data_IF_078728394144
#
_entry.id   IF_078728394144
#
_cell.length_a   1.000
_cell.length_b   1.000
_cell.length_c   1.000
_cell.angle_alpha   90.00
_cell.angle_beta   90.00
_cell.angle_gamma   90.00
#
_symmetry.space_group_name_H-M   'P 1'
#
loop_
_entity.id
_entity.type
_entity.pdbx_description
1 polymer ?
#
# COMPACT_ATOMS: atom_id res chain seq x y z
N UNK A 1 -12.53 -30.74 -25.17
CA UNK A 1 -12.84 -29.48 -25.43
C UNK A 1 -12.81 -28.38 -24.03
N UNK A 2 -11.26 -28.35 -23.75
CA UNK A 2 -10.77 -27.32 -22.95
C UNK A 2 -9.48 -26.64 -23.68
N UNK A 3 -9.95 -25.90 -24.54
CA UNK A 3 -8.58 -25.32 -25.31
C UNK A 3 -8.63 -23.52 -25.46
N UNK A 4 -9.43 -22.49 -25.07
CA UNK A 4 -9.79 -21.79 -25.69
C UNK A 4 -9.27 -20.62 -24.67
N UNK A 5 -8.98 -20.64 -23.72
CA UNK A 5 -8.65 -19.37 -22.49
C UNK A 5 -7.64 -19.18 -22.04
N UNK A 6 -6.74 -19.75 -22.71
CA UNK A 6 -5.24 -19.17 -21.94
C UNK A 6 -4.35 -18.36 -22.60
N UNK A 7 -5.26 -18.07 -24.06
CA UNK A 7 -3.85 -17.01 -25.03
C UNK A 7 -4.48 -15.41 -24.90
N UNK A 8 -5.15 -14.70 -23.69
CA UNK A 8 -5.57 -13.43 -23.41
C UNK A 8 -4.68 -12.45 -22.20
N UNK A 9 -3.65 -12.57 -21.95
CA UNK A 9 -2.77 -11.24 -21.41
C UNK A 9 -1.33 -10.93 -21.11
N UNK A 10 -0.28 -11.41 -21.88
CA UNK A 10 0.54 -11.44 -21.50
C UNK A 10 1.70 -9.80 -20.71
N UNK A 11 0.70 -9.11 -21.19
CA UNK A 11 0.99 -7.49 -20.45
C UNK A 11 0.48 -7.23 -19.14
N UNK A 12 -0.63 -8.05 -18.80
CA UNK A 12 -1.30 -7.39 -17.34
C UNK A 12 -0.99 -7.93 -16.10
N UNK A 13 -0.33 -8.98 -15.93
CA UNK A 13 0.68 -9.69 -14.77
C UNK A 13 1.70 -8.36 -14.53
N UNK A 14 2.97 -8.17 -15.62
CA UNK A 14 3.61 -6.87 -15.71
C UNK A 14 3.27 -5.78 -15.25
N UNK A 15 2.10 -5.02 -15.56
CA UNK A 15 1.13 -4.05 -15.40
C UNK A 15 1.34 -3.95 -14.10
N UNK A 16 0.22 -4.99 -13.74
CA UNK A 16 -0.42 -5.29 -11.90
C UNK A 16 1.15 -5.00 -11.33
N UNK A 17 1.86 -6.01 -11.44
CA UNK A 17 3.36 -5.89 -10.40
C UNK A 17 3.70 -4.50 -10.37
N UNK A 18 3.80 -3.92 -12.15
CA UNK A 18 4.61 -2.19 -11.74
C UNK A 18 3.24 -1.59 -10.90
N UNK A 19 1.90 -1.54 -11.20
CA UNK A 19 1.12 -0.32 -10.41
C UNK A 19 1.00 -1.19 -8.78
N UNK A 20 1.59 -2.41 -8.29
CA UNK A 20 1.48 -2.60 -7.53
C UNK A 20 2.71 -1.55 -6.31
N UNK A 21 4.00 -2.33 -7.07
CA UNK A 21 5.09 -1.49 -6.72
C UNK A 21 4.97 0.07 -6.47
N UNK A 22 4.37 0.95 -7.44
CA UNK A 22 3.67 2.07 -7.25
C UNK A 22 3.32 2.64 -6.12
N UNK A 23 2.24 1.73 -5.98
CA UNK A 23 1.33 1.72 -4.59
C UNK A 23 2.17 1.26 -3.52
N UNK A 24 3.12 0.65 -3.26
CA UNK A 24 3.93 0.39 -2.35
C UNK A 24 5.14 1.46 -2.26
N UNK A 25 5.75 2.12 -2.95
CA UNK A 25 6.05 3.29 -3.05
C UNK A 25 5.91 4.72 -2.10
N UNK A 26 4.74 4.51 -2.70
CA UNK A 26 3.51 5.72 -2.06
C UNK A 26 2.83 5.96 -0.71
N UNK A 27 2.88 4.25 -0.60
CA UNK A 27 2.11 4.27 1.02
C UNK A 27 3.26 4.29 1.69
N UNK A 28 4.82 3.83 1.35
CA UNK A 28 6.35 4.07 2.20
C UNK A 28 6.27 4.74 2.11
N UNK A 29 6.30 6.04 1.36
CA UNK A 29 6.50 7.89 1.50
C UNK A 29 5.46 8.48 2.25
N UNK A 30 4.46 7.68 2.85
CA UNK A 30 3.49 8.35 3.34
C UNK A 30 3.25 7.47 5.26
N UNK A 31 4.35 6.42 5.43
CA UNK A 31 4.74 5.96 6.53
C UNK A 31 5.90 6.70 7.21
N UNK A 32 6.52 6.77 6.31
CA UNK A 32 8.12 7.79 6.33
C UNK A 32 7.77 8.93 6.65
N UNK A 33 6.87 9.66 6.13
CA UNK A 33 6.58 11.00 6.33
C UNK A 33 5.53 10.85 7.92
N UNK A 34 5.43 10.12 8.25
CA UNK A 34 3.67 9.87 9.37
C UNK A 34 5.49 9.40 10.32
N UNK A 35 6.41 8.50 10.29
CA UNK A 35 7.93 8.44 11.22
C UNK A 35 8.55 9.45 11.69
N UNK A 36 8.60 10.37 10.29
CA UNK A 36 9.69 11.33 10.79
C UNK A 36 8.36 12.96 11.89
N UNK A 37 7.18 13.12 11.33
CA UNK A 37 6.22 13.36 12.00
C UNK A 37 6.17 13.30 13.54
N UNK A 38 6.43 11.93 14.02
CA UNK A 38 6.35 11.24 15.55
C UNK A 38 7.61 11.38 15.48
N UNK A 39 8.55 11.71 15.02
CA UNK A 39 9.88 11.43 15.64
C UNK A 39 10.69 9.95 15.92
N UNK A 40 10.24 9.58 15.03
CA UNK A 40 10.84 7.94 15.05
C UNK A 40 12.60 8.32 14.36
N UNK A 41 13.28 7.40 15.06
CA UNK A 41 14.46 7.00 14.55
C UNK A 41 14.85 6.87 12.98
N UNK A 42 15.83 6.65 12.47
CA UNK A 42 16.30 5.93 10.89
C UNK A 42 15.54 4.71 10.98
N UNK A 43 15.55 3.52 12.10
CA UNK A 43 15.18 2.54 12.06
C UNK A 43 13.52 1.92 11.97
N UNK A 44 12.74 2.68 12.97
CA UNK A 44 11.37 2.92 13.14
C UNK A 44 10.68 3.37 11.84
N UNK A 45 11.63 4.54 11.43
CA UNK A 45 10.76 5.51 10.08
C UNK A 45 10.84 3.97 8.92
N UNK A 46 12.40 3.32 8.96
CA UNK A 46 12.32 2.07 7.59
C UNK A 46 11.36 1.06 8.59
N UNK A 47 11.12 0.78 9.30
CA UNK A 47 10.17 -0.67 9.72
C UNK A 47 8.68 0.21 9.26
N UNK A 48 8.08 1.82 9.91
CA UNK A 48 7.08 1.91 9.17
C UNK A 48 6.45 2.67 7.90
N UNK A 49 7.71 2.65 7.26
CA UNK A 49 7.91 2.74 5.60
C UNK A 49 7.20 1.57 5.16
N UNK A 50 8.08 0.23 5.46
CA UNK A 50 7.87 -1.02 4.83
C UNK A 50 6.58 -1.76 5.61
N UNK A 51 5.99 -1.40 6.49
CA UNK A 51 4.52 -2.03 7.42
C UNK A 51 3.73 -0.92 6.15
N UNK A 52 3.52 0.15 6.58
CA UNK A 52 2.48 0.83 5.60
C UNK A 52 2.37 0.74 4.32
N UNK A 53 4.00 0.83 3.45
CA UNK A 53 3.80 0.19 1.77
C UNK A 53 3.05 -0.94 1.66
N UNK A 54 3.69 -2.21 2.46
CA UNK A 54 3.14 -3.26 2.32
C UNK A 54 1.88 -4.43 3.24
N UNK A 55 1.04 -3.70 4.03
CA UNK A 55 -0.02 -4.36 5.11
C UNK A 55 -0.88 -4.11 4.18
N UNK A 56 -1.45 -3.65 3.51
CA UNK A 56 -2.83 -3.97 2.43
C UNK A 56 -2.34 -4.93 1.68
N UNK A 57 -1.41 -5.14 0.38
CA UNK A 57 -1.03 -6.13 -0.39
C UNK A 57 -0.59 -7.29 0.13
N UNK A 58 -0.18 -7.50 1.11
CA UNK A 58 0.20 -8.83 2.38
C UNK A 58 -1.31 -9.21 2.75
N UNK A 59 -2.09 -8.43 3.32
CA UNK A 59 -3.67 -8.65 3.86
C UNK A 59 -4.26 -9.32 2.83
N UNK A 60 -4.44 -8.47 1.35
CA UNK A 60 -4.94 -9.22 0.30
C UNK A 60 -4.02 -10.56 -0.10
N UNK A 61 -3.13 -10.60 -0.21
CA UNK A 61 -2.75 -11.86 -1.01
C UNK A 61 -3.07 -12.70 -0.05
N UNK A 62 -2.80 -12.99 1.15
CA UNK A 62 -3.60 -13.81 2.24
C UNK A 62 -4.85 -13.84 2.00
N UNK A 63 -5.50 -13.35 1.63
CA UNK A 63 -6.94 -13.24 1.65
C UNK A 63 -7.75 -14.13 0.52
N UNK A 64 -6.51 -13.69 -0.65
CA UNK A 64 -6.85 -14.32 -1.98
C UNK A 64 -6.49 -15.11 -2.21
N UNK A 65 -5.75 -16.16 -0.70
CA UNK A 65 -4.70 -17.44 -1.18
C UNK A 65 -3.25 -17.51 -1.83
N UNK A 66 -2.68 -16.62 -2.33
CA UNK A 66 -1.66 -15.85 -3.18
C UNK A 66 -0.61 -16.11 -2.32
N UNK A 67 -0.18 -16.82 -1.51
CA UNK A 67 0.67 -17.17 -0.23
C UNK A 67 1.71 -18.08 -0.72
N UNK A 68 3.38 -17.83 -0.78
CA UNK A 68 3.66 -16.85 0.62
C UNK A 68 3.59 -15.29 -0.80
N UNK A 69 3.05 -14.32 0.09
CA UNK A 69 2.60 -12.94 -0.16
C UNK A 69 3.89 -12.41 -1.02
N UNK A 70 3.09 -11.45 -2.19
CA UNK A 70 4.53 -10.87 -3.41
C UNK A 70 5.34 -10.09 -2.20
N UNK A 71 4.98 -9.57 -1.14
CA UNK A 71 5.83 -8.17 -0.67
C UNK A 71 7.22 -9.09 0.46
N UNK A 72 6.66 -10.64 0.37
CA UNK A 72 7.38 -11.15 1.73
C UNK A 72 8.74 -12.16 0.56
N UNK A 73 7.93 -12.73 -0.61
CA UNK A 73 8.40 -13.50 -1.71
C UNK A 73 9.59 -13.01 -2.87
N UNK A 74 9.27 -11.34 -2.80
CA UNK A 74 9.89 -10.41 -3.96
C UNK A 74 10.60 -9.49 -3.14
N UNK A 75 11.93 -9.17 -3.07
CA UNK A 75 12.74 -8.43 -2.26
C UNK A 75 12.71 -7.11 -2.68
N UNK A 76 12.01 -6.71 -3.84
CA UNK A 76 12.01 -5.31 -4.71
C UNK A 76 11.00 -4.45 -3.59
N UNK A 77 10.16 -5.62 -3.09
CA UNK A 77 9.02 -4.63 -2.35
C UNK A 77 9.54 -4.14 -1.02
N UNK A 78 10.52 -4.77 -0.51
CA UNK A 78 11.69 -4.24 0.53
C UNK A 78 12.28 -3.19 0.07
N UNK A 79 13.12 -3.30 -0.99
CA UNK A 79 13.75 -2.69 -1.71
C UNK A 79 13.12 -1.32 -1.74
N UNK A 80 11.77 -1.28 -2.42
CA UNK A 80 11.18 0.26 -2.72
C UNK A 80 10.72 0.55 -1.43
N UNK A 81 10.42 0.38 0.08
CA UNK A 81 9.77 0.66 0.87
C UNK A 81 11.30 1.17 1.21
N UNK A 82 12.37 0.76 1.57
CA UNK A 82 13.68 1.09 2.25
C UNK A 82 13.75 2.55 1.79
N UNK A 83 14.06 2.49 0.03
CA UNK A 83 14.09 3.78 -0.42
C UNK A 83 13.60 4.68 -0.70
N UNK A 84 11.74 4.34 0.14
CA UNK A 84 10.85 5.84 0.35
C UNK A 84 11.35 6.41 1.47
N UNK A 85 11.70 5.53 2.16
CA UNK A 85 11.95 5.69 3.89
C UNK A 85 13.23 6.44 3.78
N UNK A 86 14.42 6.11 2.89
CA UNK A 86 15.53 7.03 2.78
C UNK A 86 15.66 8.61 2.30
N UNK A 87 14.50 8.31 1.11
CA UNK A 87 14.24 9.85 0.27
C UNK A 87 13.76 10.70 0.97
N UNK A 88 12.46 10.09 2.13
CA UNK A 88 12.11 10.42 2.76
C UNK A 88 12.73 11.33 4.39
N UNK A 89 13.52 10.59 4.45
CA UNK A 89 14.47 11.12 5.70
C UNK A 89 15.16 11.78 5.23
N UNK A 90 15.77 12.24 3.95
CA UNK A 90 16.70 13.16 3.57
C UNK A 90 16.28 14.40 3.21
N UNK A 91 14.66 14.31 2.69
CA UNK A 91 14.02 15.42 2.11
C UNK A 91 12.85 16.03 2.95
N UNK A 92 12.34 15.39 3.78
CA UNK A 92 11.77 15.63 4.86
C UNK A 92 11.71 17.04 6.20
N UNK A 93 13.49 16.87 6.28
CA UNK A 93 13.72 18.22 7.10
C UNK A 93 13.36 19.68 6.62
N UNK A 94 12.37 20.25 5.18
CA UNK A 94 12.14 21.06 4.71
C UNK A 94 10.40 21.34 4.67
N UNK A 95 10.08 19.93 4.65
CA UNK A 95 8.94 20.04 4.38
C UNK A 95 7.90 19.95 5.57
N UNK A 96 7.74 21.13 5.77
CA UNK A 96 6.95 21.61 7.05
C UNK A 96 5.74 20.54 7.67
N UNK A 97 5.23 20.15 8.77
CA UNK A 97 4.46 20.12 9.70
C UNK A 97 3.28 20.17 9.66
N UNK A 98 2.68 20.01 8.10
CA UNK A 98 1.42 19.77 7.46
C UNK A 98 1.23 18.94 7.09
N UNK A 99 -0.54 18.14 7.74
CA UNK A 99 -0.72 16.47 7.40
C UNK A 99 -1.09 16.61 5.36
N UNK A 100 -0.88 17.50 4.86
CA UNK A 100 -0.64 17.47 3.69
C UNK A 100 0.01 16.13 2.61
N UNK A 101 1.12 16.12 2.74
CA UNK A 101 1.71 15.05 1.99
C UNK A 101 1.55 13.61 2.53
N UNK A 102 0.88 13.74 3.97
CA UNK A 102 0.56 12.50 4.01
C UNK A 102 -0.96 11.79 3.45
N UNK A 103 -1.81 12.70 3.62
CA UNK A 103 -2.72 12.47 3.10
C UNK A 103 -2.98 12.43 1.41
N UNK A 104 -2.27 13.46 1.02
CA UNK A 104 -2.00 12.87 -1.18
C UNK A 104 -1.46 11.55 -1.09
N UNK A 105 -0.36 11.01 -0.44
CA UNK A 105 0.46 9.81 -0.71
C UNK A 105 -0.57 8.95 -0.27
N UNK A 106 -1.46 9.13 0.80
CA UNK A 106 -2.97 7.86 0.59
C UNK A 106 -3.76 7.91 0.06
N UNK A 107 -4.39 9.10 -0.51
CA UNK A 107 -5.12 9.34 -1.81
C UNK A 107 -4.49 8.74 -2.84
N UNK A 108 -3.52 8.77 -3.50
CA UNK A 108 -2.45 8.22 -4.77
C UNK A 108 -2.18 6.23 -4.28
N UNK A 109 -2.11 6.12 -3.36
CA UNK A 109 -1.92 4.95 -2.94
C UNK A 109 -2.65 4.13 -2.79
N UNK A 110 -4.22 4.92 -1.92
CA UNK A 110 -5.33 4.23 -2.04
C UNK A 110 -6.19 3.92 -3.86
N UNK A 111 -5.85 4.90 -4.86
CA UNK A 111 -6.67 4.58 -5.87
C UNK A 111 -5.33 3.73 -6.58
N UNK A 112 -4.10 3.30 -6.27
CA UNK A 112 -3.45 2.34 -7.33
C UNK A 112 -3.70 1.22 -6.31
N UNK A 113 -4.04 1.09 -5.05
CA UNK A 113 -4.12 -0.02 -4.57
C UNK A 113 -5.49 -0.94 -4.87
N UNK A 114 -6.13 -0.15 -4.90
CA UNK A 114 -8.00 -0.25 -4.87
C UNK A 114 -7.79 -1.10 -6.45
N UNK A 115 -7.43 -0.70 -7.65
CA UNK A 115 -7.45 -0.84 -8.73
C UNK A 115 -6.54 -2.05 -8.97
N UNK A 116 -5.41 -2.36 -8.53
CA UNK A 116 -4.28 -3.51 -8.48
C UNK A 116 -4.96 -4.46 -7.57
N UNK A 117 -5.74 -4.23 -6.56
CA UNK A 117 -6.20 -5.21 -5.46
C UNK A 117 -7.37 -5.67 -6.17
N UNK A 118 -8.67 -5.49 -6.71
CA UNK A 118 -9.60 -5.57 -7.50
C UNK A 118 -9.40 -6.72 -8.47
N UNK A 119 -8.18 -6.41 -9.54
CA UNK A 119 -7.76 -6.50 -10.43
C UNK A 119 -7.30 -7.84 -10.09
N UNK A 120 -6.37 -7.92 -8.88
CA UNK A 120 -5.55 -9.20 -8.45
C UNK A 120 -6.67 -10.52 -7.58
N UNK A 121 -7.51 -9.26 -7.13
CA UNK A 121 -9.24 -10.14 -6.63
C UNK A 121 -10.06 -11.15 -7.72
N UNK A 122 -9.91 -10.39 -8.50
CA UNK A 122 -11.02 -11.02 -10.17
C UNK A 122 -10.14 -12.13 -10.62
N UNK A 123 -8.41 -11.89 -10.95
CA UNK A 123 -7.60 -12.71 -11.71
C UNK A 123 -7.90 -14.23 -9.99
N UNK A 124 -7.75 -13.81 -9.05
CA UNK A 124 -8.37 -15.10 -8.49
C UNK A 124 -9.12 -15.47 -8.33
N UNK A 125 -10.45 -15.46 -9.39
CA UNK A 125 -11.45 -15.88 -9.60
C UNK A 125 -12.65 -15.51 -8.49
N UNK A 126 -12.07 -14.51 -7.90
CA UNK A 126 -13.73 -13.76 -6.69
C UNK A 126 -14.70 -13.10 -7.89
N UNK A 127 -15.59 -12.99 -7.27
CA UNK A 127 -16.66 -12.45 -8.23
C UNK A 127 -16.65 -10.57 -7.74
N UNK A 128 -17.03 -9.97 -8.82
CA UNK A 128 -16.75 -8.33 -8.87
C UNK A 128 -16.96 -7.79 -7.64
N UNK A 129 -17.90 -8.01 -7.13
CA UNK A 129 -18.34 -6.99 -5.73
C UNK A 129 -17.53 -7.48 -4.95
N UNK A 130 -16.98 -8.49 -4.47
CA UNK A 130 -15.74 -8.82 -3.52
C UNK A 130 -14.53 -9.01 -3.67
N UNK A 131 -13.93 -9.07 -5.33
CA UNK A 131 -13.02 -8.35 -5.80
C UNK A 131 -12.94 -6.81 -5.39
N UNK A 132 -14.03 -6.02 -5.47
CA UNK A 132 -13.90 -4.27 -4.73
C UNK A 132 -13.94 -4.71 -3.54
N UNK A 133 -14.14 -5.33 -2.93
CA UNK A 133 -13.93 -4.96 -1.20
C UNK A 133 -12.83 -5.73 -0.75
N UNK A 134 -11.95 -6.61 -1.70
CA UNK A 134 -10.40 -6.89 -1.60
C UNK A 134 -9.51 -5.74 -2.17
N UNK A 135 -10.22 -4.56 -3.24
CA UNK A 135 -9.47 -3.33 -3.60
C UNK A 135 -9.51 -2.45 -2.35
N UNK A 136 -10.75 -2.36 -1.78
CA UNK A 136 -10.70 -1.29 -1.04
C UNK A 136 -9.66 -1.63 0.45
N UNK A 137 -9.80 -2.14 0.66
CA UNK A 137 -8.98 -3.33 1.85
C UNK A 137 -7.47 -3.15 1.72
N UNK A 138 -7.32 -3.50 0.37
CA UNK A 138 -6.07 -3.19 0.22
C UNK A 138 -5.25 -1.82 0.30
N UNK A 139 -6.16 -0.96 -0.33
CA UNK A 139 -6.05 0.75 -0.46
C UNK A 139 -6.15 1.42 1.00
N UNK A 140 -6.66 0.71 1.51
CA UNK A 140 -7.18 1.03 3.55
C UNK A 140 -5.73 0.55 4.64
N UNK A 141 -5.65 -0.66 3.83
CA UNK A 141 -4.46 -1.26 4.95
C UNK A 141 -3.81 -0.75 4.84
N UNK A 142 -2.60 -0.21 4.41
CA UNK A 142 -1.36 0.70 4.46
C UNK A 142 -1.73 1.66 5.54
N UNK A 143 -2.43 2.56 5.25
CA UNK A 143 -3.02 3.65 6.15
C UNK A 143 -3.85 3.10 7.51
N UNK A 144 -4.34 2.24 7.30
CA UNK A 144 -4.70 1.79 9.08
C UNK A 144 -3.62 0.99 9.84
N UNK A 145 -2.89 0.47 9.40
CA UNK A 145 -1.43 -0.25 10.09
C UNK A 145 -0.62 1.33 10.42
N UNK A 146 -0.13 2.16 9.42
CA UNK A 146 0.34 3.03 9.95
C UNK A 146 0.16 3.81 11.05
N UNK A 147 -1.35 4.42 10.86
CA UNK A 147 -1.58 5.20 11.97
C UNK A 147 -1.84 4.65 13.39
N UNK A 148 -2.31 3.23 13.14
CA UNK A 148 -1.69 2.87 14.49
C UNK A 148 -0.74 2.27 14.88
N UNK A 149 0.33 1.33 14.22
CA UNK A 149 1.84 1.92 14.53
C UNK A 149 2.11 3.58 15.70
N UNK A 150 1.75 4.76 14.88
CA UNK A 150 2.00 5.76 15.93
C UNK A 150 1.28 6.30 16.54
N UNK A 151 0.44 5.48 17.27
CA UNK A 151 -0.72 5.35 17.98
C UNK A 151 -1.78 6.70 17.62
N UNK A 152 -2.18 6.72 16.46
CA UNK A 152 -3.51 7.54 15.85
C UNK A 152 -4.58 7.00 16.13
N UNK A 153 -5.90 7.68 15.60
CA UNK A 153 -6.92 6.75 15.13
C UNK A 153 -6.67 6.96 13.71
N UNK A 154 -6.50 6.00 13.10
CA UNK A 154 -7.24 5.63 11.37
C UNK A 154 -7.52 6.91 10.70
N UNK A 155 -7.27 7.71 10.38
CA UNK A 155 -8.00 8.57 8.97
C UNK A 155 -9.17 8.34 8.47
N UNK A 156 -9.17 6.62 8.05
CA UNK A 156 -10.54 6.46 7.35
C UNK A 156 -11.43 6.23 8.51
N UNK A 157 -11.00 6.45 9.66
CA UNK A 157 -12.09 5.67 10.53
C UNK A 157 -12.44 7.28 11.59
N UNK A 158 -12.12 8.12 10.85
CA UNK A 158 -12.67 10.07 11.25
C UNK A 158 -13.39 10.20 10.59
N UNK A 159 -14.63 10.92 11.02
CA UNK A 159 -15.43 11.83 10.55
C UNK A 159 -15.03 12.79 10.63
N UNK A 160 -14.96 13.82 9.31
CA UNK A 160 -14.71 14.79 8.89
C UNK A 160 -15.98 16.02 9.44
N UNK A 161 -16.87 15.55 9.94
CA UNK A 161 -17.87 16.43 10.42
C UNK A 161 -17.47 16.94 11.45
N UNK A 162 -17.15 18.55 11.57
CA UNK A 162 -17.16 19.80 12.36
C UNK A 162 -18.96 19.48 12.61
N UNK A 163 -18.67 18.96 14.30
CA UNK A 163 -20.36 19.39 14.46
C UNK A 163 -20.62 20.88 15.57
#
# INVERSE_FOLDING_TARGET
MNGILSHGRPLVGPFLATVDLLGTFVFALSGAAAGVKSKLDLFGLMVLAFAAGNAGGITRDVLIGAVPPAAISNWLYLGVSLLAGLVTFFWYPDIDKRRLPVLLFDGAGLALFAVAGTEKALAAGLNPVMAGLIGILTGIGGGILRDVLVNQTPAVLQADIDW
#
